data_IF_297453314378
#
_entry.id   IF_297453314378
#
_cell.length_a   1.000
_cell.length_b   1.000
_cell.length_c   1.000
_cell.angle_alpha   90.00
_cell.angle_beta   90.00
_cell.angle_gamma   90.00
#
_symmetry.space_group_name_H-M   'P 1'
#
loop_
_entity.id
_entity.type
_entity.pdbx_description
1 polymer ?
#
# COMPACT_ATOMS: atom_id res chain seq x y z
N UNK A 1 -36.12 16.79 -13.64
CA UNK A 1 -36.77 15.69 -13.23
C UNK A 1 -35.83 14.91 -12.70
N UNK A 2 -35.27 14.49 -11.70
CA UNK A 2 -34.29 13.64 -11.02
C UNK A 2 -34.23 12.29 -11.58
N UNK A 3 -32.90 11.95 -12.04
CA UNK A 3 -32.27 10.33 -12.63
C UNK A 3 -31.30 10.02 -11.23
N UNK A 4 -32.06 9.36 -9.60
CA UNK A 4 -31.30 8.92 -9.08
C UNK A 4 -31.25 7.70 -10.12
N UNK A 5 -30.54 7.01 -9.83
CA UNK A 5 -30.06 5.53 -10.36
C UNK A 5 -29.51 5.24 -8.98
N UNK A 6 -30.50 4.54 -8.38
CA UNK A 6 -30.45 3.41 -7.20
C UNK A 6 -29.57 2.07 -8.29
N UNK A 7 -27.96 1.83 -7.38
CA UNK A 7 -27.15 0.99 -7.45
C UNK A 7 -28.01 -0.80 -6.62
N UNK A 8 -29.20 -0.90 -7.53
CA UNK A 8 -29.62 -2.15 -6.69
C UNK A 8 -29.07 -3.62 -6.21
N UNK A 9 -28.79 -3.50 -4.95
CA UNK A 9 -28.23 -4.75 -4.47
C UNK A 9 -28.96 -5.99 -5.04
N UNK A 10 -28.47 -6.74 -5.31
CA UNK A 10 -28.90 -8.10 -5.46
C UNK A 10 -27.87 -9.35 -4.93
N UNK A 11 -28.46 -9.84 -4.00
CA UNK A 11 -28.34 -10.87 -2.95
C UNK A 11 -28.38 -11.88 -4.36
N UNK A 12 -27.39 -13.10 -4.39
CA UNK A 12 -27.37 -13.93 -5.12
C UNK A 12 -27.28 -15.32 -3.99
N UNK A 13 -29.07 -15.84 -3.35
CA UNK A 13 -29.16 -16.50 -2.86
C UNK A 13 -28.88 -17.82 -3.12
N UNK A 14 -28.10 -18.78 -2.37
CA UNK A 14 -27.52 -19.88 -2.86
C UNK A 14 -28.18 -20.79 -4.56
N UNK A 15 -27.09 -20.80 -5.12
CA UNK A 15 -26.54 -21.36 -6.50
C UNK A 15 -25.71 -22.11 -6.61
N UNK A 16 -25.70 -23.98 -6.22
CA UNK A 16 -24.20 -24.54 -6.87
C UNK A 16 -23.77 -24.34 -8.17
N UNK A 17 -23.17 -23.21 -8.17
CA UNK A 17 -22.13 -22.86 -9.30
C UNK A 17 -21.20 -23.75 -9.74
N UNK A 18 -21.63 -24.86 -10.33
CA UNK A 18 -20.69 -25.73 -10.95
C UNK A 18 -19.39 -25.18 -11.52
N UNK A 19 -18.48 -24.92 -10.89
CA UNK A 19 -17.54 -24.05 -11.84
C UNK A 19 -17.31 -24.29 -13.14
N UNK A 20 -17.94 -23.36 -14.44
CA UNK A 20 -17.17 -23.70 -15.56
C UNK A 20 -16.26 -23.34 -16.20
N UNK A 21 -15.59 -24.19 -16.48
CA UNK A 21 -14.38 -24.51 -16.88
C UNK A 21 -14.08 -23.53 -18.01
N UNK A 22 -14.26 -21.88 -18.28
CA UNK A 22 -13.63 -21.58 -19.19
C UNK A 22 -12.72 -20.47 -18.58
N UNK A 23 -11.53 -20.59 -19.42
CA UNK A 23 -10.29 -19.55 -19.92
C UNK A 23 -11.19 -18.09 -20.53
N UNK A 24 -11.41 -17.39 -19.17
CA UNK A 24 -11.82 -16.11 -18.92
C UNK A 24 -10.91 -15.14 -19.09
N UNK A 25 -10.82 -14.18 -19.80
CA UNK A 25 -9.88 -13.68 -19.87
C UNK A 25 -10.22 -12.87 -18.76
N UNK A 26 -9.22 -12.74 -17.52
CA UNK A 26 -9.68 -12.21 -16.06
C UNK A 26 -9.73 -10.45 -16.20
N UNK A 27 -9.29 -10.40 -17.22
CA UNK A 27 -9.93 -8.46 -17.75
C UNK A 27 -11.44 -8.41 -17.45
N UNK A 28 -12.39 -9.12 -18.42
CA UNK A 28 -13.52 -8.81 -18.46
C UNK A 28 -14.72 -9.50 -17.24
N UNK A 29 -13.68 -9.64 -16.08
CA UNK A 29 -14.88 -10.35 -15.11
C UNK A 29 -15.82 -9.51 -14.18
N UNK A 30 -16.87 -9.29 -14.32
CA UNK A 30 -17.64 -8.03 -13.92
C UNK A 30 -17.44 -8.37 -12.25
N UNK A 31 -17.86 -7.14 -11.64
CA UNK A 31 -17.86 -7.14 -9.66
C UNK A 31 -18.77 -8.41 -9.51
N UNK A 32 -18.18 -9.09 -8.88
CA UNK A 32 -18.42 -10.63 -8.47
C UNK A 32 -18.45 -10.62 -6.43
N UNK A 33 -19.82 -10.47 -6.51
CA UNK A 33 -20.24 -10.91 -4.58
C UNK A 33 -19.28 -11.90 -4.61
N UNK A 34 -19.05 -12.20 -3.57
CA UNK A 34 -17.91 -13.94 -3.18
C UNK A 34 -19.67 -14.31 -2.63
N UNK A 35 -19.54 -15.27 -2.43
CA UNK A 35 -20.02 -16.48 -1.19
C UNK A 35 -19.63 -16.39 0.28
N UNK A 36 -20.18 -16.35 1.10
CA UNK A 36 -19.87 -16.65 2.68
C UNK A 36 -19.79 -18.19 2.71
N UNK A 37 -18.43 -18.82 2.48
CA UNK A 37 -18.11 -20.31 2.41
C UNK A 37 -18.65 -21.26 4.05
N UNK A 38 -19.42 -22.00 4.18
CA UNK A 38 -20.01 -23.25 4.69
C UNK A 38 -18.57 -23.66 5.44
N UNK A 39 -18.18 -24.29 4.79
CA UNK A 39 -17.30 -25.51 5.57
C UNK A 39 -15.87 -24.68 5.28
N UNK A 40 -15.61 -23.72 4.85
CA UNK A 40 -14.32 -22.74 4.26
C UNK A 40 -13.21 -23.74 4.13
N UNK A 41 -13.80 -24.62 3.44
CA UNK A 41 -12.67 -25.38 2.51
C UNK A 41 -12.60 -24.33 0.69
N UNK A 42 -11.00 -24.78 0.71
CA UNK A 42 -11.19 -23.92 -0.54
C UNK A 42 -11.93 -23.99 -2.15
N UNK A 43 -12.39 -25.41 -2.03
CA UNK A 43 -13.36 -25.65 -3.03
C UNK A 43 -14.84 -25.13 -3.40
N UNK A 44 -15.45 -24.86 -1.73
CA UNK A 44 -16.24 -23.69 -2.00
C UNK A 44 -15.60 -22.67 -2.61
N UNK A 45 -14.85 -21.58 -2.93
CA UNK A 45 -14.28 -20.54 -3.66
C UNK A 45 -13.89 -20.74 -5.16
N UNK A 46 -13.81 -22.09 -5.35
CA UNK A 46 -12.95 -22.42 -6.45
C UNK A 46 -13.07 -21.70 -7.93
N UNK A 47 -15.05 -21.36 -7.99
CA UNK A 47 -15.47 -20.85 -9.41
C UNK A 47 -15.36 -19.57 -9.09
N UNK A 48 -14.57 -18.67 -8.13
CA UNK A 48 -14.95 -17.27 -8.28
C UNK A 48 -13.35 -16.48 -8.53
N UNK A 49 -13.21 -15.90 -9.44
CA UNK A 49 -11.94 -15.17 -10.21
C UNK A 49 -10.91 -14.47 -9.36
N UNK A 50 -9.71 -14.91 -8.47
CA UNK A 50 -9.03 -14.41 -7.71
C UNK A 50 -8.57 -13.12 -8.09
N UNK A 51 -8.50 -11.77 -7.92
CA UNK A 51 -7.64 -10.68 -7.97
C UNK A 51 -6.41 -10.46 -7.62
N UNK A 52 -5.08 -10.27 -8.63
CA UNK A 52 -3.77 -10.54 -8.06
C UNK A 52 -3.40 -8.88 -7.68
N UNK A 53 -2.81 -8.72 -6.96
CA UNK A 53 -2.70 -6.91 -6.57
C UNK A 53 -1.21 -6.99 -6.02
N UNK A 54 -0.04 -6.28 -5.93
CA UNK A 54 0.71 -5.52 -5.45
C UNK A 54 0.97 -3.99 -4.83
N UNK A 55 0.89 -3.50 -3.43
CA UNK A 55 0.77 -2.47 -3.47
C UNK A 55 2.72 -2.01 -3.58
N UNK A 56 2.61 -1.00 -4.36
CA UNK A 56 4.16 -0.63 -4.39
C UNK A 56 4.21 0.26 -3.77
N UNK A 57 5.39 0.96 -2.80
CA UNK A 57 5.60 1.93 -2.29
C UNK A 57 6.80 1.83 -1.67
N UNK A 58 7.07 3.35 -0.95
CA UNK A 58 8.32 3.19 0.17
C UNK A 58 8.06 3.34 1.11
N UNK A 59 9.40 3.06 2.33
CA UNK A 59 9.20 3.10 3.27
C UNK A 59 8.55 4.92 4.33
N UNK A 60 7.52 4.91 4.65
CA UNK A 60 6.99 6.04 5.44
C UNK A 60 6.07 6.64 4.63
N UNK A 61 5.42 6.36 3.32
CA UNK A 61 4.47 6.27 2.48
C UNK A 61 3.14 6.30 2.52
N UNK A 62 2.47 5.68 3.59
CA UNK A 62 1.39 5.37 4.51
C UNK A 62 1.01 4.03 4.36
N UNK A 63 1.83 3.45 3.24
CA UNK A 63 1.13 1.69 2.90
C UNK A 63 1.28 0.88 4.35
N UNK A 64 1.61 0.90 5.82
CA UNK A 64 0.97 -0.13 6.25
C UNK A 64 -0.73 0.42 6.68
N UNK A 65 -1.21 1.90 7.00
CA UNK A 65 -2.66 2.34 6.85
C UNK A 65 -2.78 2.01 5.58
N UNK A 66 -3.16 2.35 4.34
CA UNK A 66 -3.38 1.88 3.27
C UNK A 66 -3.90 0.68 3.14
N UNK A 67 -2.82 -0.58 3.40
CA UNK A 67 -3.04 -1.43 3.56
C UNK A 67 -4.51 -2.09 4.73
N UNK A 68 -3.92 -1.67 6.10
CA UNK A 68 -4.93 -1.97 7.07
C UNK A 68 -6.63 -1.92 6.38
N UNK A 69 -6.73 -0.31 5.49
CA UNK A 69 -8.29 -0.27 5.15
C UNK A 69 -8.15 -1.24 4.41
N UNK A 70 -7.66 -1.75 3.38
CA UNK A 70 -7.94 -3.15 2.28
C UNK A 70 -8.15 -3.99 2.91
N UNK A 71 -7.74 -4.33 3.72
CA UNK A 71 -7.56 -5.60 5.11
C UNK A 71 -8.95 -5.27 5.78
N UNK A 72 -9.64 -4.05 5.68
CA UNK A 72 -11.35 -4.21 6.21
C UNK A 72 -12.11 -4.56 5.64
N UNK A 73 -11.59 -4.65 4.20
CA UNK A 73 -12.89 -5.41 3.18
C UNK A 73 -13.03 -6.93 3.06
N UNK A 74 -14.02 -7.55 3.38
CA UNK A 74 -14.50 -8.82 3.51
C UNK A 74 -13.44 -9.83 2.93
N UNK A 75 -13.62 -9.45 1.15
CA UNK A 75 -13.07 -10.02 0.59
C UNK A 75 -11.29 -9.56 0.18
N UNK A 76 -10.73 -9.11 0.22
CA UNK A 76 -9.19 -8.36 0.10
C UNK A 76 -8.52 -9.24 1.32
N UNK A 77 -6.99 -9.97 0.73
CA UNK A 77 -6.33 -10.51 1.74
C UNK A 77 -5.00 -9.70 1.31
N UNK A 78 -4.42 -8.75 1.97
CA UNK A 78 -3.32 -8.20 1.65
C UNK A 78 -1.95 -8.54 2.56
N UNK A 79 -0.96 -9.67 2.56
CA UNK A 79 -0.21 -10.37 3.09
C UNK A 79 1.17 -9.49 3.93
N UNK A 80 0.92 -8.30 3.76
CA UNK A 80 2.13 -7.61 4.90
C UNK A 80 3.42 -7.48 3.75
N UNK A 81 4.12 -7.47 4.10
CA UNK A 81 5.25 -7.05 3.46
C UNK A 81 6.51 -8.71 3.13
N UNK A 82 6.05 -9.28 2.22
CA UNK A 82 6.58 -10.46 2.05
C UNK A 82 7.96 -10.42 1.80
N UNK A 83 8.17 -9.46 0.97
CA UNK A 83 9.50 -9.62 0.79
C UNK A 83 10.64 -8.60 1.44
N UNK A 84 10.31 -8.88 2.87
CA UNK A 84 10.92 -8.14 3.53
C UNK A 84 12.38 -9.26 4.26
N UNK A 85 12.42 -10.46 4.14
CA UNK A 85 13.58 -11.41 4.33
C UNK A 85 14.06 -11.21 2.79
N UNK A 86 15.59 -11.53 3.33
CA UNK A 86 16.39 -10.99 1.90
C UNK A 86 16.55 -12.56 0.97
N UNK A 87 16.25 -13.76 1.34
CA UNK A 87 16.48 -15.55 1.15
C UNK A 87 15.16 -15.36 0.26
N UNK A 88 13.88 -14.10 0.15
CA UNK A 88 12.37 -14.44 -0.53
C UNK A 88 13.22 -13.34 -2.03
N UNK A 89 14.26 -12.59 -1.98
CA UNK A 89 14.90 -11.44 -2.70
C UNK A 89 16.59 -11.49 -3.12
N UNK A 90 16.87 -12.82 -2.95
CA UNK A 90 18.27 -12.94 -3.10
C UNK A 90 18.65 -13.08 -4.73
N UNK A 91 17.40 -13.34 -5.66
CA UNK A 91 17.58 -13.42 -7.08
C UNK A 91 15.99 -13.57 -7.29
N UNK A 92 16.04 -13.30 -9.16
CA UNK A 92 14.71 -13.40 -9.42
C UNK A 92 13.98 -14.84 -9.45
N UNK A 93 14.98 -15.51 -9.52
CA UNK A 93 14.10 -17.04 -9.26
C UNK A 93 13.63 -16.99 -7.96
N UNK A 94 13.85 -16.84 -6.98
CA UNK A 94 13.45 -16.84 -5.66
C UNK A 94 12.87 -15.51 -5.63
N UNK A 95 12.33 -14.31 -5.86
CA UNK A 95 11.31 -13.67 -6.22
C UNK A 95 10.34 -13.99 -6.94
N UNK A 96 9.99 -14.85 -7.95
CA UNK A 96 9.54 -15.32 -8.64
C UNK A 96 8.46 -16.56 -8.23
N UNK A 97 9.50 -17.44 -7.55
CA UNK A 97 8.86 -19.08 -6.05
C UNK A 97 8.39 -17.85 -5.16
N UNK A 98 8.56 -16.97 -4.89
CA UNK A 98 7.80 -15.97 -3.43
C UNK A 98 5.99 -15.69 -4.09
N UNK A 99 6.45 -15.34 -5.18
CA UNK A 99 4.95 -14.57 -6.11
C UNK A 99 4.38 -15.74 -6.39
N UNK A 100 4.53 -16.84 -6.51
CA UNK A 100 4.20 -17.80 -7.35
C UNK A 100 3.11 -18.53 -5.91
N UNK A 101 3.81 -18.59 -4.78
CA UNK A 101 3.51 -19.47 -3.26
C UNK A 101 2.14 -18.68 -3.09
N UNK A 102 2.08 -16.96 -3.32
CA UNK A 102 1.67 -15.90 -2.77
C UNK A 102 -0.20 -16.00 -3.71
N UNK A 103 0.05 -16.06 -5.29
CA UNK A 103 -0.97 -16.15 -5.84
C UNK A 103 -1.64 -16.99 -6.22
N UNK A 104 -0.83 -18.31 -6.35
CA UNK A 104 -1.09 -19.45 -5.88
C UNK A 104 -2.30 -20.25 -4.70
N UNK A 105 -1.88 -18.97 -3.66
CA UNK A 105 -2.84 -18.89 -2.68
C UNK A 105 -2.42 -20.16 -1.39
N UNK A 106 -1.14 -20.43 -2.15
CA UNK A 106 -0.51 -21.26 -0.76
C UNK A 106 0.55 -20.95 0.24
N UNK A 107 0.22 -19.57 0.47
CA UNK A 107 0.62 -18.71 1.52
C UNK A 107 -0.31 -18.23 2.42
N UNK A 108 -0.61 -18.93 3.99
CA UNK A 108 -1.20 -18.67 5.26
C UNK A 108 -0.89 -17.75 5.88
N UNK A 109 -1.77 -16.82 6.17
CA UNK A 109 -1.03 -15.32 7.01
C UNK A 109 -2.49 -15.30 8.00
N UNK A 110 -2.17 -14.24 8.94
CA UNK A 110 -3.47 -13.60 9.57
C UNK A 110 -4.14 -12.71 8.76
N UNK A 111 -4.04 -12.16 7.74
CA UNK A 111 -4.64 -12.12 6.78
C UNK A 111 -5.75 -12.92 6.05
N UNK A 112 -5.49 -14.10 6.25
CA UNK A 112 -6.26 -14.96 5.56
C UNK A 112 -7.89 -14.64 6.28
N UNK A 113 -8.97 -14.76 4.95
CA UNK A 113 -10.39 -14.69 5.46
C UNK A 113 -11.14 -15.60 6.01
N UNK A 114 -11.50 -15.30 6.68
CA UNK A 114 -13.05 -16.43 6.71
C UNK A 114 -13.57 -16.61 5.66
N UNK A 115 -14.35 -15.04 4.38
CA UNK A 115 -14.78 -15.30 3.22
C UNK A 115 -13.71 -15.90 2.27
N UNK A 116 -14.50 -16.25 1.01
CA UNK A 116 -13.37 -16.32 0.04
C UNK A 116 -13.17 -15.04 -0.70
N UNK A 117 -12.05 -15.34 -0.69
CA UNK A 117 -11.10 -14.16 -1.27
C UNK A 117 -11.61 -13.67 -2.89
N UNK A 118 -11.66 -12.21 -2.72
CA UNK A 118 -11.95 -10.97 -4.41
C UNK A 118 -10.61 -11.15 -4.64
N UNK A 119 -9.62 -10.72 -4.17
CA UNK A 119 -8.62 -10.08 -4.30
C UNK A 119 -7.47 -10.72 -3.01
N UNK A 120 -6.41 -10.82 -3.78
CA UNK A 120 -5.05 -11.31 -2.81
C UNK A 120 -3.57 -10.37 -3.20
N UNK A 121 -3.18 -9.73 -2.59
CA UNK A 121 -1.99 -9.37 -2.63
C UNK A 121 -1.18 -9.20 -1.03
N UNK A 122 -0.14 -8.05 -1.50
CA UNK A 122 0.90 -7.40 -0.52
C UNK A 122 1.34 -6.33 -0.85
N UNK A 123 2.43 -5.80 0.19
CA UNK A 123 3.07 -4.75 0.06
C UNK A 123 4.80 -5.17 -0.34
N UNK A 124 4.68 -4.21 -1.52
CA UNK A 124 6.42 -4.51 -1.38
C UNK A 124 7.15 -3.07 -1.31
N UNK A 125 8.25 -2.85 -0.99
CA UNK A 125 8.70 -1.43 -0.61
C UNK A 125 9.83 -1.87 -2.08
N UNK A 126 10.11 -0.49 -2.58
CA UNK A 126 10.96 -0.36 -3.63
C UNK A 126 12.53 -0.74 -3.37
N UNK A 127 12.89 -0.87 -2.20
CA UNK A 127 14.05 -1.16 -1.56
C UNK A 127 14.12 -2.55 -1.63
N UNK A 128 13.12 -3.42 -1.46
CA UNK A 128 13.15 -4.79 -1.75
C UNK A 128 13.28 -5.91 -2.80
N UNK A 129 14.11 -5.35 -3.44
CA UNK A 129 14.41 -6.35 -4.58
C UNK A 129 13.81 -6.04 -5.77
N UNK A 130 12.13 -5.50 -5.57
CA UNK A 130 11.46 -4.85 -6.92
C UNK A 130 12.28 -4.07 -7.88
N UNK A 131 13.27 -3.25 -7.37
CA UNK A 131 14.12 -1.91 -7.75
C UNK A 131 15.12 -3.03 -8.99
N UNK A 132 15.48 -4.10 -8.59
CA UNK A 132 17.18 -4.76 -8.92
C UNK A 132 16.47 -5.81 -9.87
N UNK A 133 15.33 -6.31 -9.75
CA UNK A 133 15.02 -7.56 -10.93
C UNK A 133 13.43 -7.25 -11.55
N UNK A 134 13.27 -5.88 -12.35
CA UNK A 134 12.68 -4.49 -13.37
C UNK A 134 12.03 -5.81 -13.96
N UNK A 135 12.59 -6.11 -14.80
CA UNK A 135 12.44 -6.91 -16.21
C UNK A 135 11.42 -8.35 -15.91
N UNK A 136 12.06 -9.23 -14.74
CA UNK A 136 11.51 -10.48 -14.45
C UNK A 136 9.98 -9.80 -13.55
N UNK A 137 9.85 -9.15 -13.22
CA UNK A 137 9.01 -8.51 -12.54
C UNK A 137 7.93 -8.48 -13.24
N UNK A 138 8.10 -7.38 -14.12
CA UNK A 138 7.17 -6.81 -15.07
C UNK A 138 6.69 -8.23 -16.00
N UNK A 139 7.37 -8.85 -16.88
CA UNK A 139 7.06 -10.47 -17.28
C UNK A 139 5.70 -11.02 -16.68
N UNK A 140 6.15 -11.55 -15.56
CA UNK A 140 5.38 -11.89 -14.24
C UNK A 140 4.02 -11.02 -14.24
N UNK A 141 4.22 -10.15 -13.73
CA UNK A 141 2.78 -9.31 -13.33
C UNK A 141 2.42 -9.16 -14.56
N UNK A 142 2.80 -9.20 -15.87
CA UNK A 142 1.90 -9.01 -17.27
C UNK A 142 1.55 -10.42 -17.86
N UNK A 143 2.10 -10.99 -17.44
CA UNK A 143 1.55 -12.62 -17.63
C UNK A 143 0.55 -13.24 -16.91
N UNK A 144 0.86 -12.84 -15.57
CA UNK A 144 -0.15 -13.54 -14.13
C UNK A 144 -1.19 -12.49 -14.39
N UNK A 145 -1.06 -11.75 -14.54
CA UNK A 145 -2.21 -10.50 -14.76
C UNK A 145 -2.43 -9.68 -13.03
N UNK A 146 -1.25 -9.33 -12.86
CA UNK A 146 -1.01 -8.24 -11.44
C UNK A 146 -1.19 -7.16 -11.56
N UNK A 147 -2.37 -6.84 -10.92
CA UNK A 147 -2.40 -5.16 -10.32
C UNK A 147 -1.70 -4.59 -10.35
N UNK A 148 -1.14 -3.53 -10.22
CA UNK A 148 0.01 -2.49 -9.15
C UNK A 148 -0.57 -1.48 -8.84
N UNK A 149 -0.74 -1.24 -7.35
CA UNK A 149 -0.97 0.21 -6.90
C UNK A 149 0.35 0.63 -6.10
N UNK A 150 0.80 1.90 -7.41
CA UNK A 150 1.43 2.62 -6.65
C UNK A 150 1.07 3.54 -5.52
N UNK A 151 1.38 3.43 -4.17
CA UNK A 151 1.37 4.61 -2.76
C UNK A 151 2.34 5.22 -2.93
N UNK A 152 2.36 6.25 -3.21
CA UNK A 152 3.86 7.30 -3.28
C UNK A 152 3.14 8.39 -2.24
N UNK A 153 4.49 9.08 -1.52
CA UNK A 153 4.33 10.02 -1.10
C UNK A 153 5.02 11.27 -1.66
N UNK A 154 4.54 12.57 -2.00
CA UNK A 154 4.45 13.64 -2.67
C UNK A 154 5.73 14.22 -1.84
N UNK A 155 5.38 14.80 -0.56
CA UNK A 155 6.10 15.42 0.43
C UNK A 155 7.59 14.34 1.26
N UNK A 156 8.48 14.67 0.44
CA UNK A 156 10.27 13.87 0.52
C UNK A 156 10.44 14.33 2.04
N UNK A 157 10.29 15.77 2.22
CA UNK A 157 10.90 16.02 3.54
C UNK A 157 10.13 15.67 4.48
N UNK A 158 8.85 15.53 4.26
CA UNK A 158 8.12 14.83 5.42
C UNK A 158 8.48 13.39 5.65
N UNK A 159 8.44 12.90 4.67
CA UNK A 159 8.82 11.53 4.65
C UNK A 159 10.04 11.01 5.23
N UNK A 160 11.26 11.69 4.55
CA UNK A 160 12.52 11.71 5.66
C UNK A 160 12.41 12.22 7.44
N UNK A 161 11.82 13.23 7.58
CA UNK A 161 11.38 13.31 9.54
C UNK A 161 10.76 11.97 9.48
N UNK A 162 9.91 11.77 9.20
CA UNK A 162 9.43 10.35 9.29
C UNK A 162 10.16 9.27 9.50
N UNK A 163 11.36 9.02 8.42
CA UNK A 163 12.19 7.91 8.45
C UNK A 163 13.32 8.02 9.76
N UNK A 164 13.81 9.69 9.98
CA UNK A 164 14.73 9.72 11.06
C UNK A 164 13.86 9.61 12.78
N UNK A 165 13.05 10.19 13.01
CA UNK A 165 12.02 9.38 13.79
C UNK A 165 11.50 7.79 14.28
N UNK A 166 11.18 7.10 13.45
CA UNK A 166 10.90 6.16 13.40
C UNK A 166 12.76 5.28 13.72
N UNK A 167 13.17 5.50 13.08
CA UNK A 167 14.76 5.26 13.06
C UNK A 167 15.30 5.33 14.53
N UNK A 168 14.76 6.62 15.63
CA UNK A 168 15.06 6.84 16.60
C UNK A 168 14.65 5.67 17.38
N UNK A 169 13.50 5.95 17.18
CA UNK A 169 12.48 5.04 17.71
C UNK A 169 12.66 3.49 18.37
N UNK A 170 13.23 3.07 16.74
CA UNK A 170 14.20 1.67 17.13
C UNK A 170 15.04 1.76 18.28
N UNK A 171 16.10 2.19 18.40
CA UNK A 171 16.89 2.42 19.71
C UNK A 171 16.14 2.76 20.78
N UNK A 172 15.56 4.27 20.69
CA UNK A 172 15.16 4.08 22.31
C UNK A 172 13.82 3.91 22.42
N UNK A 173 12.87 3.12 21.99
CA UNK A 173 11.86 2.60 22.13
C UNK A 173 10.76 3.25 23.18
N UNK A 174 10.29 4.49 22.66
CA UNK A 174 9.49 5.12 23.61
C UNK A 174 8.63 4.79 23.85
N UNK A 175 8.06 3.54 23.63
CA UNK A 175 6.50 2.98 24.19
C UNK A 175 6.99 1.75 24.86
N UNK A 176 7.06 1.73 26.37
CA UNK A 176 7.56 1.17 27.26
C UNK A 176 8.59 0.52 27.07
N UNK A 177 9.59 0.56 26.31
CA UNK A 177 10.68 -0.50 25.93
C UNK A 177 10.34 -1.34 24.43
N UNK A 178 9.27 -0.86 23.65
CA UNK A 178 9.09 -1.25 22.38
C UNK A 178 9.19 -0.52 21.15
N UNK A 179 9.79 -1.01 20.43
CA UNK A 179 9.52 -0.05 18.85
C UNK A 179 8.48 -0.44 18.46
N UNK A 180 7.73 0.95 17.81
CA UNK A 180 6.08 1.05 17.70
C UNK A 180 6.73 1.56 16.20
N UNK A 181 6.17 0.96 14.77
CA UNK A 181 6.29 1.73 13.96
C UNK A 181 4.94 2.47 13.12
N UNK A 182 3.60 2.05 13.95
CA UNK A 182 2.47 2.14 13.65
C UNK A 182 1.73 1.95 14.95
N UNK A 183 0.97 3.15 15.22
CA UNK A 183 -0.01 3.53 16.66
C UNK A 183 -1.48 3.83 16.27
N UNK A 184 -1.80 2.90 17.28
CA UNK A 184 -3.52 2.99 17.27
C UNK A 184 -4.17 3.83 18.37
N UNK A 185 -3.40 4.95 18.88
CA UNK A 185 -3.79 5.69 19.69
C UNK A 185 -3.33 7.22 19.48
N UNK A 186 -4.13 8.39 20.02
CA UNK A 186 -3.98 9.46 19.86
C UNK A 186 -2.22 9.83 20.72
N UNK A 187 -2.58 9.41 22.14
CA UNK A 187 -1.64 9.53 23.16
C UNK A 187 -0.33 8.68 22.72
N UNK A 188 -0.14 7.38 22.21
CA UNK A 188 0.87 6.86 21.09
C UNK A 188 1.57 7.76 20.37
N UNK A 189 0.31 8.49 19.25
CA UNK A 189 0.96 9.38 18.39
C UNK A 189 1.66 10.64 19.29
N UNK A 190 1.05 11.22 19.62
CA UNK A 190 1.61 12.82 20.82
C UNK A 190 2.66 12.35 21.10
N UNK A 191 3.18 10.79 21.87
CA UNK A 191 4.48 10.74 22.49
C UNK A 191 5.65 10.17 21.58
N UNK A 192 5.38 9.67 19.92
CA UNK A 192 6.27 9.61 19.40
C UNK A 192 6.79 10.51 18.67
N UNK A 193 6.14 11.98 18.44
CA UNK A 193 5.99 12.91 17.43
C UNK A 193 6.72 14.08 18.38
N UNK A 194 6.66 14.05 19.60
CA UNK A 194 7.90 14.82 20.25
C UNK A 194 9.50 15.00 19.95
N UNK A 195 9.58 13.56 19.35
CA UNK A 195 11.00 13.48 18.84
C UNK A 195 10.86 14.06 17.63
N UNK A 196 12.79 15.38 17.43
CA UNK A 196 12.48 16.14 16.21
C UNK A 196 14.12 15.83 15.86
N UNK A 197 13.60 15.39 14.92
CA UNK A 197 15.09 15.01 14.22
C UNK A 197 15.90 16.11 13.26
N UNK A 198 17.01 16.45 13.74
CA UNK A 198 18.02 17.24 13.06
C UNK A 198 18.40 16.97 12.05
N UNK A 199 18.30 17.82 10.98
CA UNK A 199 18.44 17.17 8.94
C UNK A 199 19.77 17.80 9.06
N UNK A 200 20.87 16.97 8.11
CA UNK A 200 21.86 17.24 7.59
C UNK A 200 21.34 17.76 6.30
N UNK A 201 22.13 19.14 6.49
CA UNK A 201 21.61 20.22 5.65
C UNK A 201 22.52 19.72 4.37
N UNK A 202 23.63 19.30 4.57
CA UNK A 202 24.85 19.02 3.50
C UNK A 202 24.43 18.05 2.69
N UNK A 203 23.38 16.91 2.85
CA UNK A 203 23.21 16.10 2.09
C UNK A 203 21.46 16.37 1.64
N UNK A 204 21.16 17.29 2.72
CA UNK A 204 19.36 17.85 2.27
C UNK A 204 18.81 17.08 0.94
N UNK A 205 19.65 18.43 -0.22
CA UNK A 205 19.05 18.48 -1.71
C UNK A 205 19.27 16.97 -2.53
N UNK A 206 20.51 16.52 -2.17
CA UNK A 206 20.51 15.23 -2.95
C UNK A 206 19.91 14.19 -2.22
N UNK A 207 19.70 14.18 -1.03
CA UNK A 207 18.88 12.99 -0.49
C UNK A 207 16.99 13.14 -0.70
N UNK A 208 16.85 14.50 -1.31
CA UNK A 208 15.51 14.73 -1.12
C UNK A 208 15.45 14.09 -3.26
N UNK A 209 16.43 14.83 -4.25
CA UNK A 209 16.79 14.52 -5.30
C UNK A 209 16.52 12.80 -5.43
N UNK A 210 17.24 12.18 -4.59
CA UNK A 210 17.51 10.62 -4.52
C UNK A 210 16.18 9.72 -4.34
N UNK A 211 15.31 10.73 -3.19
CA UNK A 211 14.04 9.84 -3.40
C UNK A 211 12.88 10.11 -4.63
N UNK A 212 13.34 11.12 -4.96
CA UNK A 212 12.18 11.53 -6.55
C UNK A 212 11.96 11.11 -7.07
N UNK A 213 13.96 10.46 -7.52
CA UNK A 213 14.57 9.95 -8.83
C UNK A 213 14.11 8.47 -9.10
N UNK A 214 13.78 8.23 -7.48
CA UNK A 214 13.77 6.60 -7.08
C UNK A 214 12.33 6.19 -7.45
N UNK A 215 11.59 7.30 -7.11
CA UNK A 215 9.84 6.78 -7.54
C UNK A 215 9.49 6.91 -8.73
N UNK A 216 10.40 8.12 -9.64
CA UNK A 216 10.24 8.13 -11.36
C UNK A 216 10.58 7.04 -11.88
N UNK A 217 11.92 6.89 -11.40
CA UNK A 217 11.97 5.34 -12.11
C UNK A 217 11.70 4.15 -11.88
N UNK A 218 11.08 3.60 -10.71
CA UNK A 218 10.05 2.61 -10.35
C UNK A 218 8.38 2.60 -11.20
N UNK A 219 8.14 4.08 -11.14
CA UNK A 219 7.02 4.43 -12.34
C UNK A 219 7.65 4.00 -13.63
N UNK A 220 8.63 4.42 -14.26
CA UNK A 220 9.18 3.68 -15.49
C UNK A 220 9.49 2.53 -16.02
N UNK A 221 10.24 1.63 -15.09
CA UNK A 221 9.98 0.59 -14.69
C UNK A 221 8.80 -0.28 -15.24
N UNK A 222 7.94 -0.03 -14.66
CA UNK A 222 6.65 -0.75 -14.70
C UNK A 222 5.40 0.11 -15.30
N UNK A 223 5.63 0.87 -16.07
CA UNK A 223 4.71 1.69 -17.04
C UNK A 223 3.72 0.82 -18.08
N UNK A 224 4.24 -0.39 -18.68
CA UNK A 224 3.82 -1.32 -19.00
C UNK A 224 2.57 -2.56 -18.03
N UNK A 225 2.81 -2.21 -16.62
CA UNK A 225 1.93 -3.04 -16.35
C UNK A 225 0.82 -2.10 -15.63
N UNK A 226 -0.47 -3.01 -15.31
CA UNK A 226 -1.43 -2.66 -15.24
C UNK A 226 -1.90 -2.06 -13.70
N UNK A 227 -1.66 -0.28 -13.79
CA UNK A 227 -1.52 0.50 -12.76
C UNK A 227 -1.97 1.38 -12.09
N UNK A 228 -2.14 1.86 -11.04
CA UNK A 228 -3.03 3.16 -10.71
C UNK A 228 -1.41 3.43 -9.59
N UNK A 229 -1.82 5.19 -9.81
CA UNK A 229 -1.27 5.86 -8.47
C UNK A 229 -1.81 6.37 -7.71
N UNK A 230 -1.61 6.49 -6.52
CA UNK A 230 -2.35 6.92 -5.60
C UNK A 230 -1.46 7.48 -4.70
N UNK A 231 -1.08 9.02 -4.40
CA UNK A 231 -0.41 9.52 -3.81
C UNK A 231 -1.44 10.08 -2.39
N UNK A 232 -0.24 9.29 -1.36
CA UNK A 232 -0.78 9.75 0.05
C UNK A 232 -1.77 11.14 0.96
N UNK A 233 -1.15 12.13 -0.51
CA UNK A 233 -1.33 13.64 0.02
C UNK A 233 -2.92 13.42 -0.59
N UNK A 234 -3.47 12.99 -1.48
CA UNK A 234 -4.57 12.77 -2.03
C UNK A 234 -5.52 11.72 -1.18
N UNK A 235 -4.74 10.74 -0.87
CA UNK A 235 -5.98 9.70 0.46
C UNK A 235 -5.96 10.15 1.32
N UNK A 236 -5.25 11.20 1.77
CA UNK A 236 -6.09 11.98 3.50
C UNK A 236 -6.62 12.91 3.36
N UNK A 237 -6.72 13.64 1.97
CA UNK A 237 -7.53 14.80 1.89
C UNK A 237 -9.08 14.27 1.19
N UNK A 238 -8.86 13.04 0.28
CA UNK A 238 -10.36 12.37 0.39
C UNK A 238 -10.39 10.94 0.15
N UNK A 239 -10.63 10.64 1.12
CA UNK A 239 -10.15 8.89 1.42
C UNK A 239 -11.12 8.16 1.06
N UNK A 240 -12.54 8.46 0.80
CA UNK A 240 -14.22 8.19 0.33
C UNK A 240 -13.71 7.76 -1.44
N UNK A 241 -13.01 9.05 -1.89
CA UNK A 241 -13.06 8.79 -3.70
C UNK A 241 -11.95 7.89 -4.10
N UNK A 242 -10.96 8.28 -3.04
CA UNK A 242 -9.15 7.39 -3.76
C UNK A 242 -9.49 5.91 -3.23
N UNK A 243 -10.56 5.74 -2.31
CA UNK A 243 -10.58 4.01 -1.43
C UNK A 243 -11.41 3.68 -2.67
N UNK A 244 -12.94 4.21 -3.41
CA UNK A 244 -13.66 3.93 -4.34
C UNK A 244 -13.07 3.84 -5.40
N UNK A 245 -11.90 4.48 -5.68
CA UNK A 245 -11.11 4.20 -7.13
C UNK A 245 -9.91 3.62 -7.26
N UNK A 246 -9.50 2.59 -6.26
CA UNK A 246 -9.04 1.70 -5.66
C UNK A 246 -9.58 0.33 -5.96
N UNK A 247 -11.15 0.10 -5.14
CA UNK A 247 -12.14 -0.58 -4.82
C UNK A 247 -12.60 -0.94 -6.60
N UNK A 248 -12.71 0.20 -7.31
CA UNK A 248 -13.00 -0.04 -8.79
C UNK A 248 -12.21 -0.41 -9.89
N UNK A 249 -10.49 -0.12 -8.77
CA UNK A 249 -9.26 -0.77 -10.13
C UNK A 249 -9.03 -2.20 -9.52
N UNK A 250 -9.33 -2.64 -8.51
CA UNK A 250 -9.69 -3.74 -8.48
C UNK A 250 -10.58 -4.73 -8.47
N UNK A 251 -11.77 -4.28 -9.23
CA UNK A 251 -13.05 -4.53 -9.28
C UNK A 251 -14.06 -5.50 -8.50
N UNK A 252 -13.40 -4.75 -6.96
CA UNK A 252 -14.09 -5.03 -5.82
C UNK A 252 -15.53 -4.70 -5.60
N UNK A 253 -16.56 -4.90 -4.81
CA UNK A 253 -17.87 -4.59 -4.45
C UNK A 253 -17.25 -3.61 -3.76
N UNK A 254 -17.81 -2.21 -3.67
CA UNK A 254 -17.48 -1.17 -3.25
C UNK A 254 -17.94 -1.24 -1.21
N UNK A 255 -17.30 -0.66 -0.34
CA UNK A 255 -17.37 -0.81 0.80
C UNK A 255 -16.50 0.28 1.80
N UNK A 256 -17.52 0.50 2.69
CA UNK A 256 -16.87 1.14 3.62
C UNK A 256 -15.42 0.46 4.20
N UNK A 257 -14.25 1.10 3.89
CA UNK A 257 -13.41 0.55 4.46
C UNK A 257 -12.92 1.05 5.79
N UNK A 258 -12.11 0.42 6.80
CA UNK A 258 -11.72 1.67 8.21
C UNK A 258 -10.72 1.19 8.39
N UNK A 259 -9.59 2.04 9.42
CA UNK A 259 -8.14 0.91 9.32
C UNK A 259 -8.32 2.00 11.12
N UNK A 260 -7.93 0.84 12.23
CA UNK A 260 -7.35 1.81 13.55
C UNK A 260 -5.63 2.42 13.38
N UNK A 261 -5.01 2.71 12.65
CA UNK A 261 -3.68 3.30 12.33
C UNK A 261 -4.19 4.94 12.56
N UNK A 262 -3.37 5.68 13.42
CA UNK A 262 -3.19 6.93 13.50
C UNK A 262 -2.49 7.71 13.04
N UNK A 263 -2.27 8.67 12.02
CA UNK A 263 -0.73 9.51 11.57
C UNK A 263 -0.52 10.27 13.25
N UNK A 264 1.12 9.59 13.03
CA UNK A 264 1.58 10.02 14.05
C UNK A 264 2.00 11.71 13.89
N UNK A 265 2.53 12.35 12.77
CA UNK A 265 3.11 13.75 12.52
C UNK A 265 2.07 14.54 11.73
N UNK A 266 1.16 15.52 12.69
CA UNK A 266 0.10 16.13 12.33
C UNK A 266 0.93 17.61 12.59
N UNK A 267 0.03 18.39 11.85
CA UNK A 267 0.41 20.02 11.68
C UNK A 267 1.81 20.28 10.79
N UNK A 268 2.31 21.92 11.22
CA UNK A 268 3.48 22.62 10.24
C UNK A 268 4.55 21.39 10.41
N UNK A 269 5.64 21.23 9.21
CA UNK A 269 6.84 20.85 9.45
C UNK A 269 7.51 21.08 10.19
N UNK A 270 7.73 22.74 10.77
CA UNK A 270 8.16 23.42 11.93
C UNK A 270 8.30 22.82 13.08
N UNK A 271 7.41 21.85 13.50
CA UNK A 271 7.00 21.58 14.48
C UNK A 271 7.87 20.18 14.78
N UNK A 272 8.14 19.47 13.59
CA UNK A 272 8.42 18.41 13.51
C UNK A 272 10.26 18.08 13.73
N UNK A 273 10.65 19.12 13.45
CA UNK A 273 12.31 19.31 12.77
C UNK A 273 13.12 20.51 13.72
N UNK A 274 14.38 20.07 14.37
CA UNK A 274 15.54 20.34 15.61
C UNK A 274 15.46 21.62 14.76
N UNK A 275 16.37 21.97 13.74
CA UNK A 275 16.76 22.77 13.11
C UNK A 275 15.88 23.46 11.74
N UNK A 276 14.93 23.90 12.32
CA UNK A 276 13.54 24.25 11.02
C UNK A 276 14.32 24.97 10.32
N UNK A 277 15.07 26.14 10.66
CA UNK A 277 15.52 27.72 10.42
C UNK A 277 16.21 27.15 8.97
N UNK A 278 17.58 26.11 9.76
CA UNK A 278 18.55 26.17 8.23
C UNK A 278 17.73 25.44 7.45
N UNK A 279 17.18 24.07 7.46
CA UNK A 279 16.37 23.47 6.67
C UNK A 279 15.47 24.16 5.84
N UNK A 280 14.77 25.51 6.15
CA UNK A 280 14.12 26.20 5.46
C UNK A 280 14.68 27.35 4.55
N UNK A 281 15.99 27.70 5.25
CA UNK A 281 16.50 28.53 4.18
C UNK A 281 17.56 27.77 3.75
N UNK A 282 17.83 26.75 3.46
CA UNK A 282 18.26 25.86 2.50
C UNK A 282 17.57 25.38 1.40
N UNK A 283 16.22 25.50 1.47
CA UNK A 283 15.20 24.95 0.53
C UNK A 283 14.55 25.83 -0.35
N UNK A 284 14.04 27.38 0.43
CA UNK A 284 13.54 28.27 -0.37
C UNK A 284 14.62 28.20 -1.38
N UNK A 285 13.87 29.28 -2.53
CA UNK A 285 14.53 29.55 -3.35
C UNK A 285 14.80 28.56 -4.17
N UNK A 286 14.21 27.13 -3.91
CA UNK A 286 15.12 25.90 -4.95
C UNK A 286 13.56 25.09 -5.39
N UNK A 287 14.04 24.30 -6.38
CA UNK A 287 12.95 23.12 -6.92
C UNK A 287 12.45 22.12 -5.28
N UNK A 288 12.87 22.17 -4.63
CA UNK A 288 12.41 21.52 -3.64
C UNK A 288 12.11 21.97 -2.32
N UNK A 289 11.72 23.45 -2.13
CA UNK A 289 10.46 24.97 -1.69
C UNK A 289 9.19 24.47 -1.80
N UNK A 290 8.80 23.55 -2.72
CA UNK A 290 7.33 22.80 -2.31
C UNK A 290 7.41 21.85 -1.29
N UNK A 291 8.83 21.19 -0.79
CA UNK A 291 8.06 20.41 0.56
C UNK A 291 8.30 20.88 1.50
N UNK A 292 8.29 22.16 1.84
CA UNK A 292 8.13 22.77 3.22
C UNK A 292 6.99 23.41 3.16
N UNK A 293 5.85 22.72 2.57
CA UNK A 293 4.36 22.91 2.79
C UNK A 293 3.93 21.77 3.06
N UNK A 294 2.68 21.76 3.65
CA UNK A 294 1.67 21.10 4.38
C UNK A 294 1.35 19.89 3.26
N UNK A 295 0.83 18.97 3.75
CA UNK A 295 0.52 17.55 2.74
C UNK A 295 -0.88 18.29 2.41
N UNK A 296 -1.91 19.14 2.64
CA UNK A 296 -2.97 19.34 2.30
C UNK A 296 -3.34 20.69 2.15
#
# INVERSE_FOLDING_TARGET
MNLQNKNKFVFFEDFERTCYDTVVDRSQIPYLHYPKPKTFNRSECDGNPVRLFAIVSMQRSGSGWFETLLNSHINVSSNGEIFGPKSRRDNASSIIETLDKVYNLDWLTSSSKNECSAAIGFKWMLNQGLMQHPKEIVHYFNDRGVNVIFLLRRNMLRRLVSILANAYDKDAKLLNGVHVSHVHSAEEASLLSKYKPKINITSLKSDLRGMESTAVKALDYFNSTRHIIIYYEDLIKDPAEKLIEVEDFLKLPQMNLTSQQVKIHKGALSEHIENWEEVNKTLSGTAYEKFLQADY
#
